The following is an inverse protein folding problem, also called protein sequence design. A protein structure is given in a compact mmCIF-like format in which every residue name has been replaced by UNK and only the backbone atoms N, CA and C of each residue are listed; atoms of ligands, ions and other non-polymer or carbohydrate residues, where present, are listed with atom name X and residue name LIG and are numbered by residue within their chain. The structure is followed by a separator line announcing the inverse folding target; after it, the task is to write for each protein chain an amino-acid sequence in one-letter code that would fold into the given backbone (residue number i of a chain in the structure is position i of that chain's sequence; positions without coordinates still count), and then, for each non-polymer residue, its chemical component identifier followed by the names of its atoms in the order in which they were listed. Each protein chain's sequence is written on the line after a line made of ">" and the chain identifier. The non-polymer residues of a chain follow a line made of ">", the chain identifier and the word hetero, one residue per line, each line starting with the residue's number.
data_IF_431307392943
#
_entry.id   IF_431307392943
#
_cell.length_a   1.000
_cell.length_b   1.000
_cell.length_c   1.000
_cell.angle_alpha   90.00
_cell.angle_beta   90.00
_cell.angle_gamma   90.00
#
_symmetry.space_group_name_H-M   'P 1'
#
loop_
_entity.id
_entity.type
_entity.pdbx_description
1 polymer ?
#
# COMPACT_ATOMS: atom_id res chain seq x y z
N UNK A 1 -11.51 2.04 -70.38
CA UNK A 1 -9.75 1.92 -71.08
C UNK A 1 -9.50 2.22 -72.44
N UNK A 2 -9.10 2.45 -73.29
CA UNK A 2 -7.45 2.87 -72.42
C UNK A 2 -7.69 4.75 -72.07
N UNK A 3 -6.77 5.54 -71.84
CA UNK A 3 -5.05 5.47 -71.78
C UNK A 3 -4.75 7.01 -71.00
N UNK A 4 -3.42 6.92 -71.04
CA UNK A 4 -2.44 7.94 -70.51
C UNK A 4 -2.70 9.43 -70.71
N UNK A 5 -2.86 10.36 -69.40
CA UNK A 5 -1.74 10.45 -68.99
C UNK A 5 -1.54 11.94 -69.72
N UNK A 6 -1.14 13.04 -68.93
CA UNK A 6 -0.15 13.82 -69.31
C UNK A 6 -0.69 15.41 -68.76
N UNK A 7 -0.64 16.12 -67.76
CA UNK A 7 -0.62 17.37 -67.50
C UNK A 7 0.17 17.65 -66.46
N UNK A 8 1.45 18.31 -67.11
CA UNK A 8 2.34 19.26 -65.78
C UNK A 8 1.88 20.96 -65.19
N UNK A 9 2.77 20.73 -64.16
CA UNK A 9 2.92 22.28 -63.87
C UNK A 9 2.06 23.04 -62.88
N UNK A 10 2.46 22.94 -61.45
CA UNK A 10 2.58 24.10 -61.19
C UNK A 10 3.36 23.95 -59.70
N UNK A 11 4.18 24.61 -59.78
CA UNK A 11 5.56 24.97 -58.57
C UNK A 11 6.01 23.32 -57.81
N UNK A 12 6.96 23.42 -57.26
CA UNK A 12 8.17 24.11 -57.60
C UNK A 12 9.62 23.85 -56.84
N UNK A 13 11.05 24.29 -57.69
CA UNK A 13 12.39 23.41 -57.57
C UNK A 13 13.28 24.98 -57.77
N UNK A 14 13.67 24.98 -56.88
CA UNK A 14 15.05 25.54 -56.20
C UNK A 14 15.60 25.31 -54.56
N UNK A 15 16.17 24.15 -54.59
CA UNK A 15 17.32 23.57 -54.74
C UNK A 15 18.33 25.17 -53.76
N UNK A 16 18.46 24.51 -52.94
CA UNK A 16 20.36 24.84 -52.52
C UNK A 16 20.76 26.25 -52.70
N UNK A 17 21.12 27.31 -51.99
CA UNK A 17 21.95 28.00 -51.60
C UNK A 17 22.23 29.21 -50.11
N UNK A 18 22.18 28.38 -48.97
CA UNK A 18 22.55 28.93 -48.01
C UNK A 18 22.70 27.70 -46.40
N UNK A 19 24.14 27.51 -46.64
CA UNK A 19 24.67 26.86 -44.96
C UNK A 19 24.89 28.01 -44.12
N UNK A 20 24.70 27.57 -43.01
CA UNK A 20 25.03 28.13 -41.87
C UNK A 20 23.82 28.87 -41.24
N UNK A 21 23.41 28.37 -40.31
CA UNK A 21 22.93 29.07 -39.26
C UNK A 21 22.53 27.90 -38.00
N UNK A 22 23.42 28.11 -36.82
CA UNK A 22 23.40 27.25 -35.92
C UNK A 22 22.43 25.97 -35.88
N UNK A 23 23.22 24.64 -35.51
CA UNK A 23 24.25 24.01 -34.79
C UNK A 23 23.57 24.52 -33.07
N UNK A 24 22.50 23.67 -32.93
CA UNK A 24 22.64 23.36 -31.44
C UNK A 24 21.46 22.34 -31.42
N UNK A 25 21.09 20.86 -31.92
CA UNK A 25 20.04 20.18 -31.48
C UNK A 25 21.78 18.59 -31.48
N UNK A 26 22.39 18.72 -31.12
CA UNK A 26 23.01 17.72 -30.51
C UNK A 26 22.50 17.79 -28.86
N UNK A 27 21.26 17.59 -28.73
CA UNK A 27 20.84 16.30 -27.83
C UNK A 27 20.00 14.77 -28.03
N UNK A 28 21.21 14.45 -28.74
CA UNK A 28 21.56 12.78 -28.27
C UNK A 28 22.49 12.77 -27.05
N UNK A 29 21.88 13.54 -26.49
CA UNK A 29 23.37 13.75 -25.42
C UNK A 29 22.69 12.66 -23.87
N UNK A 30 23.57 11.12 -24.27
CA UNK A 30 23.30 10.68 -23.63
C UNK A 30 21.70 10.10 -23.13
N UNK A 31 21.28 8.82 -24.52
CA UNK A 31 19.84 8.01 -23.70
C UNK A 31 20.94 6.98 -22.66
N UNK A 32 20.73 7.37 -21.27
CA UNK A 32 21.33 6.80 -20.46
C UNK A 32 21.13 5.11 -20.72
N UNK A 33 21.61 4.18 -20.61
CA UNK A 33 21.11 2.84 -20.81
C UNK A 33 20.63 2.36 -19.91
N UNK A 34 19.23 2.02 -19.46
CA UNK A 34 18.30 2.35 -18.25
C UNK A 34 18.80 0.65 -17.79
N UNK A 35 18.67 0.55 -16.67
CA UNK A 35 19.45 -0.85 -15.67
C UNK A 35 17.81 -1.88 -16.07
N UNK A 36 18.35 -2.81 -16.19
CA UNK A 36 16.97 -3.56 -16.03
C UNK A 36 15.57 -3.80 -15.36
N UNK A 37 16.17 -2.98 -13.86
CA UNK A 37 15.27 -2.54 -12.90
C UNK A 37 14.63 -1.12 -12.88
N UNK A 38 14.71 -0.36 -13.91
CA UNK A 38 14.50 0.97 -13.73
C UNK A 38 12.89 1.13 -14.26
N UNK A 39 12.52 0.37 -14.31
CA UNK A 39 10.36 0.25 -14.56
C UNK A 39 10.36 0.14 -13.15
N UNK A 40 10.94 -1.20 -12.56
CA UNK A 40 10.22 -1.64 -11.53
C UNK A 40 10.58 -0.46 -10.03
N UNK A 41 11.64 0.17 -10.23
CA UNK A 41 12.32 1.49 -9.59
C UNK A 41 10.87 2.34 -9.53
N UNK A 42 10.77 2.97 -10.76
CA UNK A 42 10.14 3.59 -11.17
C UNK A 42 8.21 3.52 -10.44
N UNK A 43 8.19 2.41 -10.86
CA UNK A 43 6.44 1.94 -10.47
C UNK A 43 6.53 1.76 -8.69
N UNK A 44 7.79 1.76 -8.13
CA UNK A 44 7.84 1.29 -6.65
C UNK A 44 7.31 3.10 -6.23
N UNK A 45 8.69 4.39 -6.86
CA UNK A 45 8.40 5.41 -6.09
C UNK A 45 7.37 5.88 -6.47
N UNK A 46 6.66 5.73 -7.50
CA UNK A 46 5.10 6.01 -8.36
C UNK A 46 4.14 5.82 -6.66
N UNK A 47 4.17 4.62 -6.72
CA UNK A 47 3.30 3.78 -5.78
C UNK A 47 3.45 3.79 -4.23
N UNK A 48 5.05 3.96 -3.33
CA UNK A 48 5.30 4.07 -2.27
C UNK A 48 5.30 6.00 -1.93
N UNK A 49 5.71 6.65 -2.63
CA UNK A 49 5.83 8.03 -1.96
C UNK A 49 4.74 8.95 -2.72
N UNK A 50 3.77 8.38 -3.68
CA UNK A 50 2.86 8.87 -4.07
C UNK A 50 2.92 10.27 -5.44
N UNK A 51 4.34 10.04 -6.29
CA UNK A 51 4.58 11.02 -6.95
C UNK A 51 5.70 10.86 -7.65
N UNK A 52 5.24 10.79 -8.87
CA UNK A 52 5.74 10.88 -10.41
C UNK A 52 7.19 11.94 -10.31
N UNK A 53 8.31 11.35 -10.61
CA UNK A 53 9.48 11.73 -10.57
C UNK A 53 9.45 11.90 -12.14
N UNK A 54 10.12 13.12 -12.03
CA UNK A 54 10.88 13.59 -13.94
C UNK A 54 11.43 12.37 -14.39
N UNK A 55 12.14 12.20 -15.85
CA UNK A 55 12.81 11.53 -16.11
C UNK A 55 13.67 11.66 -15.81
N UNK A 56 14.78 13.02 -15.51
CA UNK A 56 16.18 13.11 -15.02
C UNK A 56 16.19 13.18 -13.61
N UNK A 57 15.14 13.37 -12.54
CA UNK A 57 15.38 12.55 -11.35
C UNK A 57 15.25 10.93 -11.41
N UNK A 58 14.72 10.21 -12.43
CA UNK A 58 14.81 9.05 -12.57
C UNK A 58 15.98 8.16 -12.90
N UNK A 59 16.83 8.78 -14.29
CA UNK A 59 18.07 8.51 -14.02
C UNK A 59 19.03 8.85 -13.14
N UNK A 60 19.15 9.76 -12.20
CA UNK A 60 19.73 10.13 -11.39
C UNK A 60 19.75 8.82 -10.31
N UNK A 61 18.45 8.11 -9.97
CA UNK A 61 18.27 7.00 -9.06
C UNK A 61 19.03 5.80 -9.77
N UNK A 62 18.48 5.94 -11.17
CA UNK A 62 19.13 4.64 -11.69
C UNK A 62 20.26 4.39 -11.70
N UNK A 63 21.46 5.47 -12.45
CA UNK A 63 22.82 5.75 -12.36
C UNK A 63 23.11 5.52 -11.03
N UNK A 64 22.68 5.73 -9.82
CA UNK A 64 23.61 6.67 -9.00
C UNK A 64 23.41 5.11 -8.06
N UNK A 65 22.41 4.62 -7.73
CA UNK A 65 21.92 3.39 -6.93
C UNK A 65 21.35 2.06 -7.45
N UNK A 66 20.82 2.20 -8.93
CA UNK A 66 20.83 0.94 -9.88
C UNK A 66 22.12 0.08 -10.55
N UNK A 67 22.75 1.10 -11.14
CA UNK A 67 23.90 1.03 -11.78
C UNK A 67 25.35 1.21 -10.63
N UNK A 68 24.95 1.75 -9.44
CA UNK A 68 25.72 2.01 -8.59
C UNK A 68 26.64 2.67 -9.29
N UNK A 69 26.75 3.50 -9.68
CA UNK A 69 28.47 4.39 -10.39
C UNK A 69 28.64 5.37 -9.79
N UNK A 70 30.11 5.64 -9.83
CA UNK A 70 30.97 6.64 -8.92
C UNK A 70 29.57 8.01 -9.13
N UNK A 71 30.27 8.58 -7.81
CA UNK A 71 29.17 9.76 -7.62
C UNK A 71 30.13 11.17 -7.00
N UNK A 72 30.22 12.22 -7.67
CA UNK A 72 30.25 13.72 -6.72
C UNK A 72 29.61 14.14 -5.80
N UNK A 73 30.30 15.01 -5.36
CA UNK A 73 29.10 15.92 -4.01
C UNK A 73 28.27 16.42 -5.20
N UNK A 74 28.02 17.20 -6.04
CA UNK A 74 27.11 17.74 -6.79
C UNK A 74 26.12 16.08 -7.14
N UNK A 75 26.01 14.93 -7.70
CA UNK A 75 25.51 14.00 -7.34
C UNK A 75 24.55 13.94 -5.97
N UNK A 76 25.88 13.85 -5.03
CA UNK A 76 24.85 13.34 -3.77
C UNK A 76 23.75 14.88 -3.28
N UNK A 77 24.25 15.73 -3.47
CA UNK A 77 23.59 16.91 -3.34
C UNK A 77 22.27 16.78 -4.48
N UNK A 78 21.95 16.37 -5.21
CA UNK A 78 21.37 16.55 -6.26
C UNK A 78 20.42 14.81 -5.72
N UNK A 79 20.88 13.93 -4.98
CA UNK A 79 20.25 12.66 -4.62
C UNK A 79 19.48 13.48 -3.11
N UNK A 80 19.82 14.30 -2.57
CA UNK A 80 19.81 14.78 -1.39
C UNK A 80 18.26 15.42 -1.72
N UNK A 81 18.21 16.76 -2.09
CA UNK A 81 17.00 16.96 -3.09
C UNK A 81 16.34 16.74 -3.47
N UNK A 82 16.65 15.38 -4.09
CA UNK A 82 15.22 13.94 -4.86
C UNK A 82 14.74 14.16 -3.50
N UNK A 83 15.69 13.50 -2.21
CA UNK A 83 15.24 12.46 -1.25
C UNK A 83 13.90 14.20 -0.21
N UNK A 84 14.63 15.17 -0.13
CA UNK A 84 13.60 16.52 0.60
C UNK A 84 12.16 16.24 -0.35
N UNK A 85 12.52 16.19 -1.15
CA UNK A 85 11.18 16.28 -2.60
C UNK A 85 10.43 14.47 -2.38
N UNK A 86 10.86 13.70 -2.18
CA UNK A 86 10.28 12.47 -2.18
C UNK A 86 9.60 12.49 -0.13
N UNK A 87 10.21 13.48 0.26
CA UNK A 87 9.85 13.33 1.89
C UNK A 87 8.43 13.07 2.12
N UNK A 88 8.54 11.92 3.08
CA UNK A 88 7.51 10.82 3.89
C UNK A 88 7.18 11.43 4.96
N UNK A 89 6.37 12.07 5.93
CA UNK A 89 6.24 12.35 7.33
C UNK A 89 6.27 10.63 7.89
N UNK A 90 6.68 9.26 7.22
CA UNK A 90 7.11 8.14 8.41
C UNK A 90 7.99 8.12 9.69
N UNK A 91 6.91 9.21 10.82
CA UNK A 91 7.23 9.63 11.79
C UNK A 91 7.45 7.88 13.20
N UNK A 92 7.37 7.16 12.50
CA UNK A 92 7.42 5.30 12.59
C UNK A 92 8.70 4.85 12.85
N UNK A 93 9.10 4.85 11.09
CA UNK A 93 10.54 4.58 11.40
C UNK A 93 11.48 5.08 10.97
N UNK A 94 10.93 6.85 10.93
CA UNK A 94 12.08 7.67 12.06
C UNK A 94 12.40 7.50 13.24
N UNK A 95 11.14 7.44 14.32
CA UNK A 95 11.24 7.48 15.52
C UNK A 95 12.37 5.76 15.94
N UNK A 96 12.14 4.83 15.15
CA UNK A 96 12.41 3.06 15.21
C UNK A 96 14.07 3.66 14.94
N UNK A 97 14.73 3.83 13.47
CA UNK A 97 15.47 4.29 13.86
C UNK A 97 16.31 5.23 15.05
N UNK A 98 15.92 6.70 15.10
CA UNK A 98 16.41 7.25 16.46
C UNK A 98 16.80 6.78 17.13
N UNK A 99 15.95 5.52 17.62
CA UNK A 99 16.09 5.05 19.10
C UNK A 99 17.28 3.33 18.62
N UNK A 100 17.38 3.18 17.70
CA UNK A 100 18.48 2.13 17.13
C UNK A 100 19.78 2.70 16.98
N UNK A 101 20.13 3.99 16.51
CA UNK A 101 21.31 4.61 16.32
C UNK A 101 21.48 5.69 17.35
N UNK A 102 20.90 5.35 18.71
CA UNK A 102 20.58 6.45 19.68
C UNK A 102 21.11 7.89 19.03
N UNK A 103 20.73 8.40 17.94
CA UNK A 103 20.48 9.99 17.70
C UNK A 103 19.51 10.20 17.19
N UNK A 104 19.45 11.37 16.92
CA UNK A 104 18.23 12.48 15.79
C UNK A 104 18.17 11.79 14.44
N UNK A 105 17.72 11.75 13.88
CA UNK A 105 17.50 11.26 12.15
C UNK A 105 16.55 12.27 11.48
N UNK A 106 16.97 13.03 10.44
CA UNK A 106 16.70 14.03 9.47
C UNK A 106 15.38 13.06 8.60
N UNK A 107 14.61 13.66 8.24
CA UNK A 107 13.44 13.33 7.19
C UNK A 107 14.07 12.91 5.93
N UNK A 108 15.50 13.26 5.41
CA UNK A 108 15.93 12.74 4.30
C UNK A 108 16.54 11.45 4.63
N UNK A 109 17.31 11.14 5.71
CA UNK A 109 17.08 9.62 5.99
C UNK A 109 16.46 9.03 6.21
N UNK A 110 15.39 9.51 6.91
CA UNK A 110 13.97 8.34 7.14
C UNK A 110 13.52 8.13 5.56
N UNK A 111 13.62 8.84 4.67
CA UNK A 111 12.65 8.53 3.64
C UNK A 111 13.75 7.76 2.49
N UNK A 112 14.90 8.10 2.80
CA UNK A 112 15.97 7.19 2.10
C UNK A 112 16.18 6.03 2.72
N UNK A 113 15.62 5.66 4.13
CA UNK A 113 15.38 4.45 4.50
C UNK A 113 13.55 3.87 3.82
N UNK A 114 13.15 4.61 3.74
CA UNK A 114 11.60 3.74 2.97
C UNK A 114 11.91 3.71 1.94
N UNK A 115 13.13 4.15 0.90
CA UNK A 115 13.69 4.25 -0.53
C UNK A 115 14.20 3.04 -0.52
N UNK A 116 15.31 2.55 0.12
CA UNK A 116 16.25 1.60 0.30
C UNK A 116 15.53 0.30 0.85
N UNK A 117 14.59 0.52 1.84
CA UNK A 117 13.59 -0.94 2.29
C UNK A 117 12.95 -1.18 0.80
N UNK A 118 12.58 -0.22 0.15
CA UNK A 118 11.21 -0.50 -1.43
C UNK A 118 12.62 -0.65 -2.16
N UNK A 119 13.64 -0.79 -2.71
CA UNK A 119 14.34 -1.29 -4.04
C UNK A 119 15.18 -2.96 -3.54
N UNK A 120 14.81 -2.94 -2.39
CA UNK A 120 15.07 -4.40 -1.80
C UNK A 120 14.20 -5.12 -2.42
N UNK A 121 13.20 -4.72 -2.85
CA UNK A 121 11.67 -5.65 -3.29
C UNK A 121 11.62 -5.76 -4.94
N UNK A 122 12.22 -4.76 -5.51
CA UNK A 122 11.38 -4.39 -6.88
C UNK A 122 12.28 -5.85 -8.00
N UNK A 123 12.94 -6.94 -7.42
CA UNK A 123 13.35 -7.57 -8.33
C UNK A 123 13.17 -9.06 -7.87
N UNK A 124 12.45 -9.65 -8.34
CA UNK A 124 12.56 -11.36 -8.63
C UNK A 124 13.95 -11.90 -8.63
N UNK A 125 14.61 -12.64 -7.33
CA UNK A 125 15.69 -13.42 -7.58
C UNK A 125 16.05 -14.51 -6.85
N UNK A 126 17.53 -14.71 -6.84
CA UNK A 126 17.66 -16.09 -6.21
C UNK A 126 18.09 -15.60 -5.07
N UNK A 127 17.38 -16.41 -4.10
CA UNK A 127 18.00 -15.95 -2.91
C UNK A 127 18.53 -17.01 -2.22
N UNK A 128 20.13 -15.89 -2.07
CA UNK A 128 21.25 -16.23 -0.41
C UNK A 128 20.33 -16.13 0.32
N UNK A 129 20.64 -17.00 0.92
CA UNK A 129 20.19 -17.71 2.49
C UNK A 129 21.31 -17.29 3.31
N UNK A 130 21.45 -15.56 3.71
CA UNK A 130 22.24 -14.87 4.45
C UNK A 130 22.17 -15.21 5.73
N UNK A 131 22.07 -15.68 6.91
CA UNK A 131 21.99 -16.12 7.90
C UNK A 131 21.50 -15.26 8.95
N UNK A 132 21.58 -13.49 8.49
CA UNK A 132 21.39 -12.71 9.64
C UNK A 132 20.04 -11.72 8.70
N UNK A 133 19.71 -11.98 7.64
CA UNK A 133 18.57 -11.70 7.37
C UNK A 133 17.40 -12.23 7.18
N UNK A 134 16.49 -12.10 8.04
CA UNK A 134 14.75 -13.01 7.88
C UNK A 134 14.21 -12.83 6.79
N UNK A 135 14.62 -12.07 5.69
CA UNK A 135 14.01 -11.43 4.25
C UNK A 135 15.67 -11.92 3.31
N UNK A 136 14.99 -12.36 2.41
CA UNK A 136 15.59 -13.04 1.53
C UNK A 136 16.25 -12.26 0.56
N UNK A 137 17.11 -11.33 0.69
CA UNK A 137 17.83 -10.36 -0.26
C UNK A 137 18.75 -11.04 -1.17
N UNK A 138 18.94 -10.36 -2.13
CA UNK A 138 20.48 -10.56 -3.15
C UNK A 138 21.22 -10.09 -3.00
N UNK A 139 22.55 -10.30 -3.07
CA UNK A 139 23.77 -9.09 -2.62
C UNK A 139 23.92 -7.73 -3.64
N UNK A 140 23.09 -7.85 -4.47
CA UNK A 140 22.80 -6.65 -5.56
C UNK A 140 21.85 -5.66 -4.55
N UNK A 141 20.28 -6.11 -3.91
CA UNK A 141 19.60 -6.05 -3.16
C UNK A 141 20.04 -5.25 -2.21
N UNK A 142 20.86 -5.63 -1.27
CA UNK A 142 21.88 -5.55 -0.24
C UNK A 142 23.05 -4.00 -0.27
N UNK A 143 23.48 -4.05 -1.78
CA UNK A 143 24.37 -3.30 -2.45
C UNK A 143 23.39 -1.84 -2.48
N UNK A 144 22.64 -1.81 -3.04
CA UNK A 144 21.56 -0.59 -3.41
C UNK A 144 21.43 0.01 -2.19
N UNK A 145 20.59 -0.99 -1.46
CA UNK A 145 20.29 -0.40 0.16
C UNK A 145 21.12 0.91 0.74
N UNK A 146 22.09 0.16 0.52
CA UNK A 146 23.63 0.80 1.16
C UNK A 146 23.98 1.98 0.77
N UNK A 147 23.98 1.73 -0.64
CA UNK A 147 23.66 2.99 -1.37
C UNK A 147 23.58 4.16 -1.00
N UNK A 148 22.40 3.50 -1.08
CA UNK A 148 21.38 4.62 -0.72
C UNK A 148 21.15 5.23 0.74
N UNK A 149 21.75 4.49 1.71
CA UNK A 149 22.30 4.89 2.91
C UNK A 149 22.84 6.14 3.02
N UNK A 150 24.10 5.34 2.36
CA UNK A 150 25.40 6.17 1.96
C UNK A 150 25.19 7.78 0.97
N UNK A 151 24.84 7.60 0.11
CA UNK A 151 24.02 8.92 -0.34
C UNK A 151 23.17 10.13 0.22
N UNK A 152 22.42 9.15 1.21
CA UNK A 152 21.58 10.21 2.66
C UNK A 152 22.28 10.55 3.60
N UNK A 153 23.71 10.49 3.28
CA UNK A 153 24.59 10.83 4.70
C UNK A 153 24.77 10.11 5.79
N UNK A 154 24.13 8.77 5.98
CA UNK A 154 24.17 7.78 7.02
C UNK A 154 26.17 7.48 7.33
N UNK A 155 26.48 7.95 8.12
CA UNK A 155 27.90 7.21 8.38
C UNK A 155 28.14 5.65 8.34
N UNK A 156 29.03 5.32 7.74
CA UNK A 156 29.51 4.18 7.84
C UNK A 156 29.35 3.18 9.55
N UNK A 157 29.32 3.64 10.14
CA UNK A 157 28.94 2.82 11.42
C UNK A 157 27.53 2.59 11.79
N UNK A 158 26.89 4.12 11.79
CA UNK A 158 25.09 3.60 11.28
C UNK A 158 24.84 2.83 10.39
N UNK A 159 25.34 2.84 9.36
CA UNK A 159 25.09 2.19 8.04
C UNK A 159 25.42 0.17 8.56
N UNK A 160 26.17 -0.32 9.51
CA UNK A 160 26.97 -1.27 9.42
C UNK A 160 25.43 -1.65 10.87
N UNK A 161 25.33 -0.69 11.45
CA UNK A 161 24.28 -0.76 13.43
C UNK A 161 22.91 -1.23 12.55
N UNK A 162 22.71 -0.50 11.09
CA UNK A 162 21.32 -0.88 10.49
C UNK A 162 21.23 -2.08 9.63
N UNK A 163 22.51 -2.61 8.90
CA UNK A 163 22.65 -3.47 8.14
C UNK A 163 22.55 -5.00 9.17
N UNK A 164 22.51 -4.70 9.88
CA UNK A 164 22.32 -6.06 11.09
C UNK A 164 20.88 -5.72 11.80
N UNK A 165 20.11 -4.75 11.88
CA UNK A 165 18.73 -4.30 12.67
C UNK A 165 17.78 -4.84 12.16
N UNK A 166 16.96 -5.42 12.61
CA UNK A 166 15.42 -5.45 12.36
C UNK A 166 14.66 -4.40 12.06
N UNK A 167 15.38 -2.91 11.85
CA UNK A 167 14.57 -1.86 11.67
C UNK A 167 14.79 -1.71 10.14
N UNK A 168 15.67 -1.63 9.88
CA UNK A 168 15.85 -1.97 8.07
C UNK A 168 15.17 -2.66 7.61
N UNK A 169 15.36 -3.66 8.07
CA UNK A 169 14.97 -5.05 7.67
C UNK A 169 13.14 -5.04 7.46
N UNK A 170 12.80 -5.48 9.09
CA UNK A 170 11.77 -5.57 9.37
C UNK A 170 10.49 -4.90 9.97
N UNK A 171 10.87 -3.55 10.50
CA UNK A 171 9.23 -3.02 11.40
C UNK A 171 8.07 -2.89 10.53
N UNK A 172 7.96 -3.64 9.63
CA UNK A 172 6.94 -3.73 8.51
C UNK A 172 6.89 -4.80 7.65
N UNK A 173 7.91 -5.89 7.64
CA UNK A 173 7.92 -7.01 6.98
C UNK A 173 6.70 -8.02 7.23
N UNK A 174 6.13 -8.10 8.29
CA UNK A 174 4.81 -9.06 8.79
C UNK A 174 3.65 -8.14 7.94
N UNK A 175 4.04 -6.98 6.95
CA UNK A 175 3.06 -5.87 6.58
C UNK A 175 3.52 -6.24 4.89
N UNK A 176 4.30 -7.05 4.26
CA UNK A 176 4.79 -7.14 3.71
C UNK A 176 5.45 -8.03 1.93
N UNK A 177 4.61 -9.30 2.67
CA UNK A 177 4.67 -10.01 1.74
C UNK A 177 4.16 -9.64 0.25
N UNK A 178 4.51 -9.98 -0.53
CA UNK A 178 4.00 -9.61 -1.91
C UNK A 178 2.64 -10.48 -2.43
N UNK A 179 2.40 -11.51 -1.81
CA UNK A 179 1.86 -12.81 -2.24
C UNK A 179 1.63 -13.31 -0.59
N UNK A 180 0.49 -12.55 0.13
CA UNK A 180 0.69 -13.50 1.48
C UNK A 180 0.16 -15.02 1.19
N UNK A 181 -0.60 -15.36 0.27
CA UNK A 181 -1.19 -16.90 0.13
C UNK A 181 0.68 -17.71 0.01
N UNK A 182 1.63 -17.13 -0.98
CA UNK A 182 2.51 -17.87 -0.94
C UNK A 182 3.28 -17.82 0.13
N UNK A 183 3.28 -17.21 0.92
CA UNK A 183 3.78 -16.83 2.56
C UNK A 183 3.49 -18.06 3.59
N UNK A 184 1.56 -17.74 3.60
CA UNK A 184 1.34 -19.12 4.23
C UNK A 184 1.43 -20.19 3.44
N UNK A 185 1.79 -20.72 2.68
CA UNK A 185 1.92 -22.06 2.05
C UNK A 185 2.94 -22.65 2.97
N UNK A 186 4.24 -22.13 3.27
CA UNK A 186 5.47 -22.50 3.78
C UNK A 186 4.81 -22.43 5.21
N UNK A 187 4.73 -22.07 6.06
CA UNK A 187 4.19 -22.44 7.52
C UNK A 187 3.63 -23.63 7.70
N UNK A 188 4.13 -23.94 9.00
CA UNK A 188 3.74 -25.39 9.60
C UNK A 188 2.92 -24.81 10.92
N UNK A 189 1.69 -25.41 11.07
CA UNK A 189 0.49 -24.93 12.08
C UNK A 189 1.12 -24.21 13.75
N UNK A 190 1.99 -24.74 14.03
CA UNK A 190 2.89 -24.30 14.94
C UNK A 190 3.83 -23.01 14.93
N UNK A 191 4.40 -22.34 13.98
CA UNK A 191 4.88 -21.83 13.14
C UNK A 191 4.05 -20.40 13.05
N UNK A 192 2.40 -21.09 11.79
CA UNK A 192 1.32 -20.21 12.12
C UNK A 192 1.28 -19.09 13.32
N UNK A 193 1.03 -20.37 14.88
CA UNK A 193 0.46 -19.58 15.93
C UNK A 193 1.65 -18.79 15.95
N UNK A 194 3.02 -19.04 16.22
CA UNK A 194 3.78 -18.19 17.12
C UNK A 194 3.72 -17.12 16.10
N UNK A 195 3.73 -17.02 14.87
CA UNK A 195 3.79 -15.33 14.23
C UNK A 195 2.52 -14.77 14.58
N UNK A 196 1.34 -15.44 14.34
CA UNK A 196 0.08 -14.86 14.47
C UNK A 196 0.17 -14.36 15.71
N UNK A 197 0.67 -15.17 17.02
CA UNK A 197 0.71 -14.08 18.57
C UNK A 197 2.15 -13.16 18.23
N UNK A 198 2.63 -13.27 17.72
CA UNK A 198 3.80 -12.22 17.83
C UNK A 198 3.36 -11.05 16.78
N UNK A 199 2.59 -11.10 15.61
CA UNK A 199 1.48 -10.04 15.22
C UNK A 199 0.61 -9.45 15.80
N UNK A 200 -0.39 -9.97 16.20
CA UNK A 200 -0.87 -9.51 17.91
C UNK A 200 -0.49 -8.85 18.87
N UNK A 201 0.70 -9.58 19.54
CA UNK A 201 1.79 -8.63 20.03
C UNK A 201 2.28 -7.31 19.95
N UNK A 202 2.34 -7.01 18.33
CA UNK A 202 3.17 -5.87 17.71
C UNK A 202 2.14 -4.91 17.54
N UNK A 203 1.00 -5.45 17.39
CA UNK A 203 -0.29 -4.62 17.05
C UNK A 203 -0.58 -3.80 18.47
N UNK A 204 -0.60 -4.63 19.45
CA UNK A 204 -0.90 -3.83 20.96
C UNK A 204 0.35 -3.15 21.45
N UNK A 205 1.57 -3.21 20.80
CA UNK A 205 2.69 -2.28 21.07
C UNK A 205 2.45 -0.81 20.45
N UNK A 206 2.11 -1.33 19.29
CA UNK A 206 2.05 0.27 18.14
C UNK A 206 1.43 1.34 19.06
N UNK A 207 2.34 2.10 19.48
CA UNK A 207 1.29 3.70 19.66
C UNK A 207 1.57 4.21 18.74
N UNK A 208 0.47 4.67 17.91
CA UNK A 208 0.10 5.80 16.96
C UNK A 208 0.45 6.92 17.59
N UNK A 209 0.88 7.60 17.83
CA UNK A 209 1.11 8.99 18.31
C UNK A 209 1.76 9.81 16.81
N UNK A 210 0.93 10.49 15.90
CA UNK A 210 1.46 10.99 14.94
C UNK A 210 1.41 12.98 15.49
N UNK A 211 2.16 13.19 16.14
CA UNK A 211 1.56 14.85 16.51
C UNK A 211 1.94 15.83 15.71
N UNK A 212 1.17 15.92 14.51
CA UNK A 212 1.61 17.29 13.34
C UNK A 212 0.45 17.35 12.58
N UNK A 213 -0.51 16.29 12.09
CA UNK A 213 -1.48 15.88 10.79
C UNK A 213 -2.40 16.77 11.02
N UNK A 214 -2.76 17.27 12.33
CA UNK A 214 -4.03 17.64 12.85
C UNK A 214 -5.50 16.66 12.98
N UNK A 215 -5.09 15.75 12.31
CA UNK A 215 -5.72 14.11 12.49
C UNK A 215 -6.10 13.47 13.69
N UNK A 216 -7.20 13.07 13.85
CA UNK A 216 -7.26 12.10 14.90
C UNK A 216 -6.40 10.63 15.05
N UNK A 217 -5.58 10.39 15.81
CA UNK A 217 -4.57 9.59 16.24
C UNK A 217 -4.81 7.89 16.47
N UNK A 218 -6.02 8.09 16.98
CA UNK A 218 -7.09 7.37 17.56
C UNK A 218 -8.46 7.42 17.44
N UNK A 219 -9.24 6.59 17.91
CA UNK A 219 -10.58 6.62 18.13
C UNK A 219 -11.00 6.21 18.99
N UNK A 220 -12.14 6.48 20.23
CA UNK A 220 -12.69 5.50 21.02
C UNK A 220 -14.03 4.68 20.61
N UNK A 221 -14.70 3.94 21.53
CA UNK A 221 -15.24 2.86 21.11
C UNK A 221 -16.86 3.48 20.80
N UNK A 222 -17.17 4.99 20.96
CA UNK A 222 -18.28 5.62 20.65
C UNK A 222 -18.33 5.56 18.93
N UNK A 223 -16.53 6.28 18.68
CA UNK A 223 -16.48 6.30 17.25
C UNK A 223 -16.53 5.21 16.24
N UNK A 224 -16.15 4.06 16.99
CA UNK A 224 -15.79 2.78 16.21
C UNK A 224 -16.96 2.39 16.18
N UNK A 225 -18.52 2.49 16.85
CA UNK A 225 -19.19 1.92 16.78
C UNK A 225 -19.94 2.78 15.59
N UNK A 226 -19.77 4.22 15.28
CA UNK A 226 -20.59 4.90 14.75
C UNK A 226 -20.00 4.60 13.21
N UNK A 227 -18.28 4.38 13.15
CA UNK A 227 -18.07 3.74 11.89
C UNK A 227 -18.73 2.88 11.14
N UNK A 228 -18.36 1.44 12.43
CA UNK A 228 -19.33 0.41 11.95
C UNK A 228 -20.60 0.76 11.53
N UNK A 229 -21.30 1.58 12.03
CA UNK A 229 -23.05 1.35 11.54
C UNK A 229 -22.96 2.10 10.43
N UNK A 230 -22.06 3.02 9.90
CA UNK A 230 -21.94 4.04 9.08
C UNK A 230 -21.83 2.67 7.75
N UNK A 231 -20.49 2.07 7.72
CA UNK A 231 -20.08 0.67 6.71
C UNK A 231 -21.26 0.00 6.84
N UNK A 232 -22.02 -0.52 7.92
CA UNK A 232 -22.65 -1.46 7.55
C UNK A 232 -24.36 -1.15 6.96
N UNK A 233 -24.33 -0.05 6.97
CA UNK A 233 -25.88 0.67 6.19
C UNK A 233 -25.18 1.70 4.49
N UNK A 234 -23.76 1.34 4.83
CA UNK A 234 -23.60 2.05 3.43
C UNK A 234 -24.55 1.32 2.00
N UNK A 235 -25.02 1.90 1.17
CA UNK A 235 -25.83 1.50 0.02
C UNK A 235 -25.15 0.79 -0.91
N UNK A 236 -23.87 0.79 -0.98
CA UNK A 236 -22.97 -0.12 -2.04
C UNK A 236 -22.66 -1.27 -1.25
N UNK A 237 -21.86 -1.17 0.13
CA UNK A 237 -21.18 -2.30 0.65
C UNK A 237 -22.02 -3.22 1.75
N UNK A 238 -22.77 -2.82 2.21
CA UNK A 238 -23.68 -3.55 2.87
C UNK A 238 -24.02 -4.81 2.20
N UNK A 239 -23.69 -5.77 3.15
CA UNK A 239 -24.09 -7.86 3.05
C UNK A 239 -25.27 -8.04 1.97
N UNK A 240 -26.56 -6.90 2.57
CA UNK A 240 -27.46 -7.01 1.32
C UNK A 240 -27.76 -6.94 -0.04
N UNK A 241 -26.18 -5.91 -0.26
CA UNK A 241 -26.54 -5.54 -1.84
C UNK A 241 -24.92 -6.41 -2.34
N UNK A 242 -24.45 -6.98 -1.61
CA UNK A 242 -23.26 -8.66 -2.34
C UNK A 242 -23.75 -9.05 -3.29
N UNK A 243 -25.30 -9.61 -3.66
CA UNK A 243 -25.60 -10.13 -5.01
C UNK A 243 -25.85 -8.78 -6.36
N UNK A 244 -25.70 -7.55 -6.01
CA UNK A 244 -25.99 -6.74 -7.08
C UNK A 244 -24.53 -6.70 -8.02
N UNK A 245 -23.78 -6.74 -7.05
CA UNK A 245 -22.20 -6.79 -7.36
C UNK A 245 -21.38 -7.77 -7.85
N UNK A 246 -21.48 -8.13 -6.61
CA UNK A 246 -21.00 -10.40 -7.24
C UNK A 246 -22.72 -11.33 -7.30
N UNK A 247 -23.11 -11.27 -8.61
CA UNK A 247 -24.33 -12.07 -8.79
C UNK A 247 -23.86 -13.53 -8.88
N UNK A 248 -22.46 -13.87 -9.11
CA UNK A 248 -21.74 -15.51 -9.09
C UNK A 248 -21.10 -15.93 -8.17
N UNK A 249 -21.06 -15.39 -6.66
CA UNK A 249 -20.61 -15.19 -5.55
C UNK A 249 -18.89 -15.80 -5.55
N UNK A 250 -18.39 -15.46 -6.45
CA UNK A 250 -16.93 -15.53 -6.59
C UNK A 250 -16.00 -14.73 -6.25
N UNK A 251 -16.79 -13.20 -6.03
CA UNK A 251 -15.80 -12.46 -5.20
C UNK A 251 -16.01 -11.93 -3.96
N UNK A 252 -16.91 -12.36 -3.11
CA UNK A 252 -16.94 -11.82 -1.68
C UNK A 252 -16.70 -10.75 -0.83
N UNK A 253 -16.35 -9.68 -2.11
CA UNK A 253 -16.86 -8.29 -1.94
C UNK A 253 -15.57 -8.02 -0.11
N UNK A 254 -15.32 -8.73 0.34
CA UNK A 254 -14.56 -8.76 2.19
C UNK A 254 -13.24 -7.23 1.81
N UNK A 255 -12.79 -7.73 0.94
CA UNK A 255 -11.60 -6.28 0.31
C UNK A 255 -12.61 -4.89 0.25
N UNK A 256 -13.73 -5.21 -0.79
CA UNK A 256 -14.79 -3.92 -0.61
C UNK A 256 -15.27 -3.17 0.61
N UNK A 257 -15.62 -4.30 1.53
CA UNK A 257 -16.12 -3.79 2.97
C UNK A 257 -14.95 -3.52 3.46
N UNK A 258 -13.88 -4.00 3.57
CA UNK A 258 -12.59 -3.14 4.44
C UNK A 258 -12.50 -1.86 3.72
N UNK A 259 -12.10 -1.65 2.20
CA UNK A 259 -12.12 -0.65 1.56
C UNK A 259 -12.97 0.68 2.39
N UNK A 260 -14.70 -0.26 2.76
CA UNK A 260 -15.41 1.40 2.75
C UNK A 260 -15.07 1.55 4.49
N UNK A 261 -14.21 0.28 5.03
CA UNK A 261 -13.96 0.78 6.26
C UNK A 261 -13.10 2.04 6.67
N UNK A 262 -12.02 1.96 5.66
CA UNK A 262 -11.18 2.86 5.73
C UNK A 262 -11.19 3.92 5.00
N UNK A 263 -11.93 4.36 4.22
CA UNK A 263 -13.01 6.07 3.45
C UNK A 263 -13.57 5.71 4.31
N UNK A 264 -14.12 6.05 5.11
CA UNK A 264 -15.03 6.06 6.53
C UNK A 264 -14.55 6.90 7.56
N UNK A 265 -13.25 6.14 7.59
CA UNK A 265 -12.25 6.48 8.63
C UNK A 265 -11.81 7.61 8.20
N UNK A 266 -11.21 7.54 7.42
CA UNK A 266 -10.42 8.92 6.50
C UNK A 266 -11.72 10.35 6.29
N UNK A 267 -12.85 9.87 6.04
CA UNK A 267 -13.60 10.90 5.76
C UNK A 267 -13.80 11.46 7.61
N UNK A 268 -14.31 10.65 8.76
CA UNK A 268 -14.36 11.31 9.83
C UNK A 268 -13.28 11.81 10.72
N UNK A 269 -11.77 12.08 9.75
CA UNK A 269 -10.33 12.82 10.17
C UNK A 269 -9.63 11.86 10.65
N UNK A 270 -9.45 10.64 10.99
CA UNK A 270 -8.98 9.63 11.23
C UNK A 270 -7.52 9.68 10.55
N UNK A 271 -6.37 9.93 11.06
CA UNK A 271 -5.09 9.64 10.84
C UNK A 271 -4.94 8.90 9.95
N UNK A 272 -3.96 8.29 8.71
CA UNK A 272 -4.39 7.63 7.68
C UNK A 272 -2.91 6.39 8.46
N UNK A 273 -1.60 7.12 9.44
CA UNK A 273 -0.94 6.11 9.75
C UNK A 273 -1.58 5.21 11.36
N UNK A 274 -2.94 5.81 11.58
CA UNK A 274 -3.89 5.25 12.66
C UNK A 274 -4.77 4.03 12.09
N UNK A 275 -4.87 4.02 10.83
CA UNK A 275 -5.58 3.05 9.83
C UNK A 275 -4.82 1.89 9.37
N UNK A 276 -5.08 0.36 9.64
CA UNK A 276 -4.13 -0.96 8.73
C UNK A 276 -5.37 -1.43 8.54
N UNK A 277 -4.84 -2.67 7.59
CA UNK A 277 -5.56 -3.55 6.29
C UNK A 277 -5.39 -4.75 7.35
N UNK A 278 -6.02 -5.49 8.55
CA UNK A 278 -5.72 -6.95 8.66
C UNK A 278 -6.48 -7.82 8.19
N UNK A 279 -5.67 -9.25 7.19
CA UNK A 279 -5.98 -10.09 6.54
C UNK A 279 -5.83 -11.46 7.59
N UNK A 280 -6.79 -12.52 7.55
CA UNK A 280 -6.54 -13.82 7.82
C UNK A 280 -6.50 -14.36 6.39
N UNK A 281 -5.01 -15.48 5.96
CA UNK A 281 -5.25 -15.65 5.09
C UNK A 281 -4.33 -17.41 5.63
N UNK A 282 -5.43 -18.83 4.52
CA UNK A 282 -5.33 -19.92 5.09
C UNK A 282 -6.90 -20.55 4.90
N UNK A 283 -6.80 -21.69 4.83
CA UNK A 283 -8.24 -22.24 4.33
C UNK A 283 -9.30 -22.07 5.80
N UNK A 284 -10.29 -21.57 5.32
CA UNK A 284 -11.34 -21.30 6.19
C UNK A 284 -12.47 -21.83 6.08
N UNK A 285 -13.53 -22.38 6.77
CA UNK A 285 -14.89 -22.64 6.52
C UNK A 285 -15.99 -21.56 6.44
N UNK A 286 -16.18 -21.26 5.99
CA UNK A 286 -17.25 -20.49 5.47
C UNK A 286 -17.93 -19.81 6.72
N UNK A 287 -18.44 -19.07 7.48
CA UNK A 287 -19.44 -18.42 8.20
C UNK A 287 -20.85 -19.17 7.84
N UNK A 288 -20.97 -18.90 6.56
CA UNK A 288 -21.94 -19.20 6.03
C UNK A 288 -22.49 -20.29 5.01
N UNK A 289 -22.48 -21.20 4.87
CA UNK A 289 -22.56 -22.55 3.81
C UNK A 289 -21.49 -23.04 3.15
N UNK A 290 -20.76 -24.31 2.82
CA UNK A 290 -20.31 -25.36 2.47
C UNK A 290 -18.78 -24.60 1.49
N UNK A 291 -18.89 -23.26 1.25
CA UNK A 291 -18.07 -22.44 0.88
C UNK A 291 -16.67 -22.60 1.89
N UNK A 292 -15.11 -22.48 0.58
CA UNK A 292 -14.19 -22.86 1.75
C UNK A 292 -13.62 -21.18 1.37
N UNK A 293 -13.27 -20.64 2.29
CA UNK A 293 -12.98 -19.28 2.26
C UNK A 293 -10.84 -19.24 2.33
N UNK A 294 -10.17 -18.88 0.78
CA UNK A 294 -8.95 -18.91 1.38
C UNK A 294 -8.30 -17.57 1.88
N UNK A 295 -8.61 -16.56 2.34
CA UNK A 295 -8.71 -15.47 3.00
C UNK A 295 -10.16 -14.75 3.63
N UNK A 296 -10.21 -13.93 4.35
CA UNK A 296 -10.71 -12.58 4.75
C UNK A 296 -10.22 -11.38 5.39
N UNK A 297 -10.41 -10.32 4.74
CA UNK A 297 -9.71 -9.00 5.37
C UNK A 297 -10.99 -8.00 5.87
N UNK A 298 -10.55 -7.24 7.12
CA UNK A 298 -11.20 -6.38 7.77
C UNK A 298 -10.14 -4.69 7.81
N UNK A 299 -10.68 -3.64 8.12
CA UNK A 299 -9.97 -2.36 8.68
C UNK A 299 -9.90 -2.69 10.12
N UNK A 300 -8.77 -2.09 10.51
CA UNK A 300 -8.28 -2.11 11.68
C UNK A 300 -8.39 -0.10 11.87
N UNK A 301 -8.40 -0.31 13.30
CA UNK A 301 -8.47 1.54 13.86
C UNK A 301 -7.84 1.72 14.51
N UNK A 302 -6.81 2.74 15.30
CA UNK A 302 -6.37 2.78 16.55
C UNK A 302 -7.59 2.90 17.74
N UNK A 303 -7.18 2.40 18.82
CA UNK A 303 -7.94 2.53 19.59
C UNK A 303 -7.37 3.41 20.28
N UNK A 304 -7.86 4.37 21.43
CA UNK A 304 -7.89 5.39 21.90
C UNK A 304 -7.50 4.76 23.33
N UNK A 305 -7.75 3.86 23.98
CA UNK A 305 -7.42 2.96 25.23
C UNK A 305 -6.43 2.19 25.05
N UNK A 306 -5.49 2.06 23.73
CA UNK A 306 -4.87 0.98 23.51
C UNK A 306 -5.02 -0.04 22.75
N UNK A 307 -4.84 -0.74 22.19
CA UNK A 307 -4.99 -1.59 20.58
C UNK A 307 -5.61 -1.47 19.70
N UNK A 308 -6.64 -2.01 19.09
CA UNK A 308 -7.24 -1.50 17.80
C UNK A 308 -8.50 -2.30 17.48
N UNK A 309 -9.13 -1.16 16.88
CA UNK A 309 -11.10 -1.66 16.66
C UNK A 309 -11.14 -2.11 15.05
N UNK A 310 -11.30 -3.57 15.31
CA UNK A 310 -11.58 -4.26 13.89
C UNK A 310 -13.11 -3.86 13.28
N UNK A 311 -13.22 -2.70 12.01
CA UNK A 311 -14.52 -2.63 11.47
C UNK A 311 -14.87 -3.45 10.29
N UNK A 312 -15.90 -4.67 10.82
CA UNK A 312 -16.23 -5.57 10.12
C UNK A 312 -17.50 -5.78 10.17
N UNK A 313 -18.33 -5.32 9.21
CA UNK A 313 -19.75 -5.76 9.34
C UNK A 313 -20.14 -7.11 9.84
N UNK A 314 -19.55 -7.91 9.49
CA UNK A 314 -19.96 -9.48 9.60
C UNK A 314 -20.09 -9.78 11.23
N UNK A 315 -19.32 -9.13 12.27
CA UNK A 315 -19.45 -8.97 13.33
C UNK A 315 -20.33 -8.39 14.30
N UNK A 316 -21.20 -7.52 13.65
CA UNK A 316 -22.08 -7.03 14.19
C UNK A 316 -21.77 -5.84 14.85
N UNK A 317 -20.54 -5.75 15.62
CA UNK A 317 -20.32 -4.18 15.90
C UNK A 317 -18.46 -4.50 15.60
N UNK A 318 -17.86 -3.49 15.81
CA UNK A 318 -16.65 -2.98 16.02
C UNK A 318 -16.31 -3.94 17.84
N UNK A 319 -15.01 -4.57 17.38
CA UNK A 319 -14.18 -5.84 18.34
C UNK A 319 -12.86 -5.01 18.14
N UNK A 320 -12.39 -5.69 19.63
CA UNK A 320 -10.53 -6.10 19.15
C UNK A 320 -10.31 -6.80 18.45
N UNK A 321 -9.10 -6.59 17.80
CA UNK A 321 -8.00 -7.45 16.52
C UNK A 321 -7.83 -8.74 17.24
N UNK A 322 -7.89 -9.17 18.57
CA UNK A 322 -7.76 -10.50 19.40
C UNK A 322 -9.08 -11.36 19.07
N UNK A 323 -10.12 -10.52 19.39
CA UNK A 323 -11.73 -10.73 19.59
C UNK A 323 -12.23 -11.22 17.90
N UNK A 324 -11.50 -10.50 16.85
CA UNK A 324 -11.41 -10.91 15.71
C UNK A 324 -10.77 -11.97 15.17
N UNK A 325 -9.61 -12.19 15.29
CA UNK A 325 -9.11 -13.30 15.04
C UNK A 325 -9.16 -14.07 16.02
N UNK A 326 -9.48 -14.50 17.12
CA UNK A 326 -10.11 -15.65 17.91
C UNK A 326 -11.02 -16.18 17.40
N UNK A 327 -12.14 -15.09 16.45
CA UNK A 327 -13.27 -16.05 16.26
C UNK A 327 -13.03 -16.39 14.27
N UNK A 328 -12.05 -16.09 13.78
CA UNK A 328 -11.48 -16.48 12.61
C UNK A 328 -10.82 -17.94 12.85
N UNK A 329 -10.05 -17.98 13.40
CA UNK A 329 -8.79 -19.08 13.75
C UNK A 329 -10.27 -20.01 14.23
N UNK A 330 -11.16 -19.89 14.64
CA UNK A 330 -12.33 -21.15 15.27
C UNK A 330 -12.84 -21.75 13.45
N UNK A 331 -12.43 -20.95 12.51
CA UNK A 331 -12.85 -21.70 10.60
C UNK A 331 -11.72 -22.31 10.29
N UNK A 332 -10.41 -22.07 11.13
CA UNK A 332 -9.25 -22.84 10.50
C UNK A 332 -9.53 -24.20 10.36
N UNK A 333 -9.01 -24.94 8.95
CA UNK A 333 -9.48 -26.25 8.61
C UNK A 333 -8.33 -26.90 8.86
N UNK A 334 -6.76 -26.43 8.71
CA UNK A 334 -5.26 -27.04 8.70
C UNK A 334 -4.44 -26.74 10.00
N UNK A 335 -5.21 -25.17 10.64
CA UNK A 335 -4.39 -24.91 11.80
C UNK A 335 -2.91 -23.94 11.12
N UNK A 336 -3.07 -23.52 9.64
CA UNK A 336 -2.17 -22.62 9.49
C UNK A 336 -2.76 -21.34 8.77
N UNK A 337 -3.83 -20.90 9.51
CA UNK A 337 -4.49 -19.69 9.61
C UNK A 337 -3.48 -18.89 9.99
N UNK A 338 -2.93 -17.69 9.03
CA UNK A 338 -2.10 -16.58 9.08
C UNK A 338 -2.40 -15.31 9.59
N UNK A 339 -2.55 -14.19 9.81
CA UNK A 339 -2.47 -13.40 10.24
C UNK A 339 -1.47 -12.23 9.35
N UNK A 340 -2.01 -11.34 9.07
CA UNK A 340 -1.36 -10.40 8.26
C UNK A 340 -1.99 -9.00 9.01
N UNK A 341 -0.83 -8.04 9.08
CA UNK A 341 -1.38 -6.58 9.15
C UNK A 341 -0.51 -5.99 7.93
N UNK A 342 -1.54 -5.05 7.34
CA UNK A 342 -0.71 -3.98 6.10
C UNK A 342 -1.37 -2.37 6.39
N UNK A 343 -0.91 -1.96 5.43
CA UNK A 343 -1.23 -0.72 5.26
C UNK A 343 -2.34 -0.71 4.96
N UNK A 344 -3.08 0.52 5.38
CA UNK A 344 -4.52 0.38 4.65
C UNK A 344 -5.31 0.88 3.34
N UNK A 345 -4.48 0.70 2.25
CA UNK A 345 -4.70 0.92 1.20
C UNK A 345 -4.25 -0.29 0.21
N UNK A 346 -4.04 -1.35 1.08
CA UNK A 346 -3.60 -2.96 0.64
C UNK A 346 -5.33 -3.19 -0.28
N UNK A 347 -5.17 -3.61 -1.54
CA UNK A 347 -6.28 -4.22 -1.83
C UNK A 347 -6.60 -5.30 -1.47
N UNK A 348 -5.32 -6.45 -1.95
CA UNK A 348 -5.68 -7.95 -2.10
C UNK A 348 -4.76 -8.88 -1.41
N UNK A 349 -4.94 -9.88 -0.79
CA UNK A 349 -3.99 -10.90 -0.45
C UNK A 349 -3.23 -11.13 -1.24
N UNK A 350 -2.98 -11.59 -2.40
CA UNK A 350 -2.32 -12.23 -3.91
C UNK A 350 -1.33 -11.60 -4.08
N UNK A 351 -1.47 -9.82 -4.67
CA UNK A 351 -0.78 -8.69 -4.45
C UNK A 351 -0.44 -7.71 -3.30
N UNK A 352 0.60 -7.14 -3.59
CA UNK A 352 0.92 -5.63 -2.45
C UNK A 352 0.10 -4.37 -3.57
N UNK A 353 -0.66 -4.96 -4.29
CA UNK A 353 -1.39 -3.64 -5.34
C UNK A 353 -2.41 -3.15 -4.21
N UNK A 354 -1.87 -1.76 -4.19
CA UNK A 354 -2.91 -0.61 -3.46
C UNK A 354 -3.93 -0.47 -4.24
N UNK A 355 -4.64 1.07 -3.59
CA UNK A 355 -5.94 1.43 -4.46
C UNK A 355 -5.70 1.96 -5.60
N UNK A 356 -5.63 1.52 -6.79
CA UNK A 356 -5.25 2.05 -8.06
C UNK A 356 -6.60 1.89 -8.33
N UNK A 357 -6.56 3.33 -9.53
CA UNK A 357 -8.07 3.98 -9.91
C UNK A 357 -8.28 2.96 -10.90
N UNK A 358 -7.02 2.29 -12.07
CA UNK A 358 -8.04 1.69 -13.60
C UNK A 358 -8.07 0.88 -12.79
N UNK A 359 -7.50 -0.52 -12.07
CA UNK A 359 -7.99 -1.62 -11.50
C UNK A 359 -9.51 -1.37 -11.01
N UNK A 360 -9.50 -0.25 -9.66
CA UNK A 360 -10.71 -0.55 -9.08
C UNK A 360 -11.79 -0.41 -10.02
N UNK A 361 -11.71 0.68 -11.27
CA UNK A 361 -12.94 1.02 -12.23
C UNK A 361 -13.31 -0.15 -12.56
N UNK A 362 -12.99 -0.85 -13.34
CA UNK A 362 -12.69 -2.18 -13.99
C UNK A 362 -13.95 -2.60 -14.03
N UNK A 363 -14.28 -3.30 -15.32
CA UNK A 363 -15.89 -3.84 -15.18
C UNK A 363 -15.91 -5.03 -14.70
N UNK A 364 -14.84 -5.58 -14.08
CA UNK A 364 -14.79 -6.86 -13.46
C UNK A 364 -15.79 -6.68 -12.06
N UNK A 365 -15.49 -5.92 -11.51
CA UNK A 365 -16.32 -5.32 -10.25
C UNK A 365 -17.67 -4.33 -10.59
N UNK A 366 -18.11 -4.82 -11.75
CA UNK A 366 -19.67 -4.61 -11.59
C UNK A 366 -20.27 -2.89 -11.47
N UNK A 367 -19.31 -2.00 -11.39
CA UNK A 367 -19.35 -0.93 -10.93
C UNK A 367 -19.38 -0.70 -9.65
N UNK A 368 -18.83 -1.30 -8.72
CA UNK A 368 -19.13 -1.44 -6.80
C UNK A 368 -17.98 -0.81 -6.72
N UNK A 369 -16.98 -0.20 -6.92
CA UNK A 369 -15.81 0.90 -6.74
C UNK A 369 -16.29 2.22 -7.01
N UNK A 370 -16.68 2.28 -8.63
CA UNK A 370 -17.24 3.49 -8.91
C UNK A 370 -18.41 4.06 -8.16
N UNK A 371 -19.34 3.31 -7.79
CA UNK A 371 -20.66 3.78 -7.15
C UNK A 371 -20.31 3.96 -5.55
N UNK A 372 -19.14 3.41 -5.11
CA UNK A 372 -18.62 3.46 -3.77
C UNK A 372 -17.68 4.89 -3.60
N UNK A 373 -16.99 5.32 -4.73
CA UNK A 373 -16.33 6.66 -4.60
C UNK A 373 -17.32 7.52 -4.97
N UNK A 374 -18.57 7.66 -5.86
CA UNK A 374 -19.92 8.36 -5.85
C UNK A 374 -20.48 9.07 -5.09
N UNK A 375 -20.83 7.62 -3.82
CA UNK A 375 -21.26 7.80 -2.97
C UNK A 375 -20.46 8.89 -1.46
N UNK A 376 -18.68 8.39 -1.56
CA UNK A 376 -18.12 9.37 -1.09
C UNK A 376 -18.09 10.57 -1.42
N UNK A 377 -18.32 11.07 -3.28
CA UNK A 377 -18.01 12.52 -3.29
C UNK A 377 -19.27 12.83 -3.13
N UNK A 378 -20.53 12.45 -3.23
CA UNK A 378 -21.75 13.04 -2.69
C UNK A 378 -21.69 13.08 -1.10
N UNK A 379 -21.16 12.39 -0.46
CA UNK A 379 -21.06 12.27 1.35
C UNK A 379 -19.87 14.01 1.21
N UNK A 380 -19.15 13.83 1.08
CA UNK A 380 -17.96 15.05 1.14
C UNK A 380 -18.63 16.78 0.72
N UNK A 381 -19.59 16.70 -0.41
CA UNK A 381 -20.42 17.86 -0.64
C UNK A 381 -21.51 18.07 -0.20
N UNK A 382 -21.53 16.93 1.49
CA UNK A 382 -23.57 16.88 2.17
C UNK A 382 -24.66 16.69 0.88
N UNK A 383 -24.16 16.23 -0.32
CA UNK A 383 -24.75 15.85 -1.72
C UNK A 383 -26.13 14.13 -1.61
N UNK A 384 -25.78 13.93 -0.29
CA UNK A 384 -26.25 12.64 -0.24
C UNK A 384 -28.25 12.91 -0.03
N UNK A 385 -28.59 11.73 -0.91
CA UNK A 385 -30.06 11.83 -1.07
C UNK A 385 -30.88 11.40 0.60
N UNK A 386 -31.79 12.22 1.02
CA UNK A 386 -32.31 12.09 1.94
C UNK A 386 -33.02 11.37 2.38
N UNK A 387 -32.60 9.62 2.95
CA UNK A 387 -32.94 8.89 3.80
C UNK A 387 -34.32 8.57 3.22
N UNK A 388 -35.47 7.69 2.39
CA UNK A 388 -36.69 7.07 2.71
C UNK A 388 -36.80 6.78 4.67
N UNK A 389 -38.21 7.27 4.27
CA UNK A 389 -38.85 7.03 6.05
C UNK A 389 -38.37 5.48 6.72
N UNK A 390 -38.74 4.45 5.14
CA UNK A 390 -39.08 3.08 5.49
C UNK A 390 -37.25 2.71 6.21
N UNK A 391 -36.56 3.36 4.86
CA UNK A 391 -34.94 2.76 5.57
C UNK A 391 -34.64 3.53 6.54
N UNK A 392 -35.11 4.39 7.55
CA UNK A 392 -34.59 5.09 8.69
C UNK A 392 -35.37 3.88 9.93
N UNK A 393 -36.61 3.46 10.00
CA UNK A 393 -37.02 2.59 10.14
C UNK A 393 -36.22 1.26 10.31
N UNK A 394 -35.72 0.88 9.12
CA UNK A 394 -35.25 -0.47 9.06
C UNK A 394 -33.75 -0.44 9.81
N UNK A 395 -33.10 1.14 9.50
CA UNK A 395 -31.83 1.02 9.94
C UNK A 395 -31.78 1.24 11.48
N UNK A 396 -33.23 1.61 12.32
CA UNK A 396 -33.52 1.45 13.94
C UNK A 396 -33.84 0.65 14.00
N UNK A 397 -34.48 -0.14 13.23
CA UNK A 397 -34.23 -1.92 13.98
C UNK A 397 -33.70 -2.71 14.31
N UNK A 398 -32.54 -2.66 12.81
CA UNK A 398 -31.41 -3.05 12.72
C UNK A 398 -30.50 -2.60 14.34
N UNK A 399 -30.26 -1.56 14.42
CA UNK A 399 -29.47 -0.95 15.86
C UNK A 399 -30.50 -1.63 17.31
N UNK A 400 -31.36 -1.64 17.19
CA UNK A 400 -31.95 -2.23 17.89
C UNK A 400 -31.44 -3.67 18.47
N UNK A 401 -31.99 -4.70 17.70
CA UNK A 401 -31.56 -5.78 17.70
C UNK A 401 -30.00 -6.45 17.67
N UNK A 402 -29.15 -5.69 17.64
CA UNK A 402 -27.99 -5.60 17.16
C UNK A 402 -27.45 -6.98 16.28
N UNK A 403 -28.31 -6.97 15.16
CA UNK A 403 -28.06 -7.84 13.87
C UNK A 403 -27.34 -7.20 12.53
N UNK A 404 -25.77 -7.43 13.08
CA UNK A 404 -24.84 -7.29 11.81
C UNK A 404 -25.64 -8.13 10.72
N UNK A 405 -26.27 -7.52 9.82
CA UNK A 405 -26.37 -8.13 8.49
C UNK A 405 -25.37 -8.02 7.66
#
# INVERSE_FOLDING_TARGET
>A
MPFCRGILAFFGFMILGSFAYGQNRCESVFAVEQSSVYQATKDFVENEFNRVLKDEQMALVDRLVNQRADYTLADQRAFFELLTMMSTHDVLLKREVELALDRKVSDQEATALQLARGLGRTEPGVRENLLAFSDNYTRDQIARKDRILELAGFSLADRLSLQGSKIVNDSLTRYTAENLYADQAKVTPAQAEAMNKAVLDQMKAISTVNPGTGRKNSINASEAKSIYEAVTRNPVTRLLNVKKYDPSGQLGFCFGRAMNSHLESLHRGVDNASIRKVYVVGQMKALVGDTVWTFHVATAVKNSEGGWWIIDPFFGKAVSIEKWYERMHKHDVDGKLRVYVTEPQRLTAGKSTRYDKEHLMSSWYNGYFKNLFEYYGQKARNELPAKPFYMKIFDWVLSVINLGI
#
